data_IF_700681603621
#
_entry.id   IF_700681603621
#
_cell.length_a   1.000
_cell.length_b   1.000
_cell.length_c   1.000
_cell.angle_alpha   90.00
_cell.angle_beta   90.00
_cell.angle_gamma   90.00
#
_symmetry.space_group_name_H-M   'P 1'
#
loop_
_entity.id
_entity.type
_entity.pdbx_description
1 polymer ?
#
# COMPACT_ATOMS: atom_id res chain seq x y z
N UNK A 1 22.09 -10.74 3.75
CA UNK A 1 21.06 -9.69 4.39
C UNK A 1 20.93 -11.16 5.37
N UNK A 2 20.81 -11.18 7.17
CA UNK A 2 20.34 -11.74 7.80
C UNK A 2 18.83 -12.31 7.63
N UNK A 3 18.54 -13.45 6.72
CA UNK A 3 16.63 -13.71 6.79
C UNK A 3 15.93 -13.16 8.32
N UNK A 4 15.36 -12.42 8.14
CA UNK A 4 14.77 -12.17 9.17
C UNK A 4 13.26 -12.92 9.10
N UNK A 5 13.18 -13.23 10.29
CA UNK A 5 11.85 -13.90 10.75
C UNK A 5 10.56 -13.46 10.23
N UNK A 6 9.51 -13.61 9.43
CA UNK A 6 8.06 -13.45 9.14
C UNK A 6 7.60 -12.77 10.54
N UNK A 7 7.50 -11.41 11.08
CA UNK A 7 6.49 -11.15 12.02
C UNK A 7 5.18 -11.89 12.23
N UNK A 8 4.49 -12.14 13.43
CA UNK A 8 3.05 -12.39 13.48
C UNK A 8 2.46 -11.24 13.04
N UNK A 9 1.60 -11.38 12.67
CA UNK A 9 0.68 -10.81 11.94
C UNK A 9 -0.30 -9.26 12.74
N UNK A 10 -0.11 -9.52 13.84
CA UNK A 10 -0.47 -8.47 14.91
C UNK A 10 0.89 -7.47 15.26
N UNK A 11 1.88 -7.87 14.86
CA UNK A 11 2.95 -6.90 15.51
C UNK A 11 3.67 -6.95 13.94
N UNK A 12 2.87 -6.92 12.54
CA UNK A 12 3.39 -6.22 11.09
C UNK A 12 2.58 -4.99 11.06
N UNK A 13 3.30 -3.93 10.52
CA UNK A 13 2.60 -2.49 9.83
C UNK A 13 1.78 -2.81 9.09
N UNK A 14 0.33 -2.72 9.19
CA UNK A 14 -1.00 -2.36 7.65
C UNK A 14 -0.80 -0.83 7.29
N UNK A 15 -0.92 -0.90 6.53
CA UNK A 15 -0.67 0.30 5.21
C UNK A 15 -1.94 0.44 4.51
N UNK A 16 -2.59 0.98 5.19
CA UNK A 16 -3.98 1.31 4.44
C UNK A 16 -3.66 2.35 3.34
N UNK A 17 -3.58 2.27 1.81
CA UNK A 17 -3.27 3.11 0.79
C UNK A 17 -4.65 3.46 0.27
N UNK A 18 -4.76 4.42 -0.16
CA UNK A 18 -6.31 4.77 -0.62
C UNK A 18 -5.57 5.41 -2.30
N UNK A 19 -6.19 4.92 -3.18
CA UNK A 19 -5.99 4.89 -4.25
C UNK A 19 -7.08 6.16 -5.48
N UNK A 20 -6.63 7.08 -5.51
CA UNK A 20 -7.72 7.98 -6.45
C UNK A 20 -8.28 7.11 -7.84
N UNK A 21 -9.18 6.91 -8.54
CA UNK A 21 -9.50 6.92 -9.45
C UNK A 21 -9.17 7.47 -10.37
N UNK A 22 -8.92 9.20 -10.16
CA UNK A 22 -8.05 9.92 -11.82
C UNK A 22 -6.77 9.13 -11.89
N UNK A 23 -6.02 8.22 -10.99
CA UNK A 23 -4.86 7.51 -11.39
C UNK A 23 -5.21 6.65 -12.58
N UNK A 24 -6.01 6.20 -13.17
CA UNK A 24 -6.51 5.37 -13.62
C UNK A 24 -6.99 5.98 -14.71
N UNK A 25 -6.77 7.14 -15.39
CA UNK A 25 -7.52 8.66 -16.17
C UNK A 25 -8.99 8.06 -16.05
N UNK A 26 -9.29 8.46 -17.78
CA UNK A 26 -11.13 9.15 -17.43
C UNK A 26 -12.27 8.15 -17.31
N UNK A 27 -11.75 7.12 -17.50
CA UNK A 27 -13.01 6.06 -16.60
C UNK A 27 -12.31 5.02 -15.32
N UNK A 28 -11.28 6.01 -14.73
CA UNK A 28 -11.01 5.86 -13.67
C UNK A 28 -11.94 5.03 -12.36
N UNK A 29 -13.09 5.92 -12.45
CA UNK A 29 -14.25 5.55 -11.60
C UNK A 29 -14.92 4.16 -11.84
N UNK A 30 -15.26 3.31 -13.10
CA UNK A 30 -15.64 1.89 -13.34
C UNK A 30 -14.12 0.96 -13.27
N UNK A 31 -13.18 1.56 -12.81
CA UNK A 31 -11.76 0.68 -12.94
C UNK A 31 -11.16 0.26 -11.26
N UNK A 32 -11.09 1.49 -10.61
CA UNK A 32 -10.94 1.48 -9.09
C UNK A 32 -10.85 0.56 -8.53
N UNK A 33 -12.28 -0.10 -8.15
CA UNK A 33 -12.61 -1.09 -7.23
C UNK A 33 -11.83 -2.48 -8.03
N UNK A 34 -11.91 -3.01 -9.05
CA UNK A 34 -11.27 -4.11 -9.83
C UNK A 34 -9.73 -3.12 -9.67
N UNK A 35 -8.92 -2.88 -9.97
CA UNK A 35 -7.80 -2.19 -9.81
C UNK A 35 -7.26 -2.64 -8.03
N UNK A 36 -7.86 -1.71 -7.24
CA UNK A 36 -8.04 -1.92 -6.05
C UNK A 36 -7.42 -4.18 -5.64
N UNK A 37 -8.65 -4.55 -6.30
CA UNK A 37 -8.74 -5.99 -6.09
C UNK A 37 -7.23 -6.64 -6.07
N UNK A 38 -6.94 -6.34 -7.48
CA UNK A 38 -5.88 -6.72 -8.25
C UNK A 38 -4.49 -6.30 -7.74
N UNK A 39 -4.60 -5.17 -7.42
CA UNK A 39 -3.20 -4.41 -6.46
C UNK A 39 -3.25 -5.50 -5.10
N UNK A 40 -4.22 -5.53 -4.25
CA UNK A 40 -3.90 -6.29 -2.87
C UNK A 40 -3.77 -7.81 -3.23
N UNK A 41 -3.96 -8.39 -4.61
CA UNK A 41 -3.42 -9.60 -4.84
C UNK A 41 -2.00 -9.79 -5.06
N UNK A 42 -1.17 -8.37 -5.79
CA UNK A 42 0.47 -8.32 -6.67
C UNK A 42 0.87 -7.88 -4.38
N UNK A 43 0.85 -7.23 -3.90
CA UNK A 43 1.05 -6.43 -2.65
C UNK A 43 1.32 -7.52 -2.00
N UNK A 44 0.32 -8.69 -1.51
CA UNK A 44 0.39 -9.49 -0.81
C UNK A 44 2.02 -10.30 -0.29
N UNK A 45 2.94 -10.47 -1.20
CA UNK A 45 4.31 -11.02 -0.86
C UNK A 45 5.59 -9.73 -1.20
N UNK A 46 4.72 -8.43 -1.21
CA UNK A 46 5.89 -7.45 -0.79
C UNK A 46 6.27 -7.22 0.32
N UNK A 47 7.26 -6.88 1.10
CA UNK A 47 7.68 -6.92 2.17
C UNK A 47 6.43 -7.72 3.30
N UNK A 48 6.57 -9.09 2.72
CA UNK A 48 5.65 -9.70 3.64
C UNK A 48 5.95 -10.15 4.59
N UNK A 49 7.00 -9.79 5.09
CA UNK A 49 7.78 -10.29 6.43
C UNK A 49 7.57 -9.46 7.44
N UNK A 50 7.25 -7.84 6.84
CA UNK A 50 6.89 -6.94 8.43
C UNK A 50 5.67 -6.36 8.07
N UNK A 51 5.43 -6.17 6.58
CA UNK A 51 4.31 -5.17 6.24
C UNK A 51 2.87 -6.09 5.50
N UNK A 52 1.74 -5.33 6.16
CA UNK A 52 0.36 -5.63 5.40
C UNK A 52 0.11 -4.26 4.33
N UNK A 53 -0.11 -4.75 3.45
CA UNK A 53 -0.37 -3.52 2.23
C UNK A 53 -1.91 -3.49 1.97
N UNK A 54 -2.43 -2.55 2.21
CA UNK A 54 -4.19 -3.08 2.06
C UNK A 54 -4.08 -1.47 1.27
N UNK A 55 -4.37 -1.74 -0.46
CA UNK A 55 -4.98 -0.74 -1.06
C UNK A 55 -6.80 -0.59 -1.13
N UNK A 56 -7.18 0.60 -1.35
CA UNK A 56 -8.46 0.84 -1.18
C UNK A 56 -8.92 2.11 -2.39
N UNK A 57 -9.74 1.89 -2.80
CA UNK A 57 -10.17 3.14 -3.90
C UNK A 57 -10.86 4.41 -2.71
N UNK A 58 -10.00 4.99 -3.27
CA UNK A 58 -10.22 6.69 -2.65
C UNK A 58 -11.39 7.38 -3.62
N UNK A 59 -12.62 7.24 -2.82
CA UNK A 59 -13.91 8.22 -2.96
C UNK A 59 -13.89 9.62 -2.90
N UNK A 60 -13.43 9.54 -1.21
CA UNK A 60 -13.37 10.73 -0.32
C UNK A 60 -11.93 11.39 -0.60
N UNK A 61 -11.88 12.17 -0.94
CA UNK A 61 -10.75 13.12 -0.56
C UNK A 61 -10.53 14.03 0.33
N UNK A 62 -11.88 13.85 1.36
CA UNK A 62 -11.21 14.06 2.87
C UNK A 62 -10.01 13.24 3.45
N UNK A 63 -10.08 12.08 3.28
CA UNK A 63 -9.75 10.81 4.03
C UNK A 63 -7.96 11.08 3.16
N UNK A 64 -7.25 10.51 4.23
CA UNK A 64 -5.65 10.71 3.87
C UNK A 64 -5.48 9.52 2.89
N UNK A 65 -5.05 9.72 2.27
CA UNK A 65 -3.90 8.81 1.03
C UNK A 65 -3.23 7.46 2.13
N UNK A 66 -2.54 8.01 2.96
CA UNK A 66 -2.12 6.38 3.62
C UNK A 66 -2.52 6.90 5.17
N UNK A 67 -2.77 5.58 5.68
CA UNK A 67 -3.05 5.21 7.27
C UNK A 67 -2.45 4.15 7.56
N UNK A 68 -1.72 4.36 8.81
CA UNK A 68 -0.39 2.99 9.45
C UNK A 68 -1.00 2.65 11.45
N UNK A 69 -1.27 1.02 10.95
CA UNK A 69 -1.44 0.66 12.26
C UNK A 69 -0.47 -1.04 12.58
N UNK A 70 -0.62 -1.30 13.51
CA UNK A 70 -0.07 -2.50 13.81
C UNK A 70 -1.29 -3.34 14.68
N UNK A 71 -1.27 -4.64 14.51
CA UNK A 71 -2.67 -5.15 15.52
C UNK A 71 -4.11 -4.25 15.12
N UNK A 72 -4.51 -3.81 16.02
CA UNK A 72 -5.97 -2.52 16.20
C UNK A 72 -5.53 -1.16 17.01
N UNK A 73 -4.13 -1.02 16.63
CA UNK A 73 -3.26 0.59 17.45
C UNK A 73 -3.16 1.25 15.62
N UNK A 74 -3.65 2.40 15.75
CA UNK A 74 -3.66 3.21 14.75
C UNK A 74 -2.24 4.12 15.42
N UNK A 75 -1.93 4.75 14.28
CA UNK A 75 -0.32 5.14 14.24
C UNK A 75 -0.29 6.16 14.01
N UNK A 76 0.09 7.77 14.44
CA UNK A 76 0.60 8.24 13.63
C UNK A 76 1.79 7.87 12.73
N UNK A 77 2.12 9.36 12.07
CA UNK A 77 2.74 9.22 10.65
C UNK A 77 4.22 9.03 11.44
N UNK A 78 5.08 9.76 12.42
CA UNK A 78 6.05 9.81 13.81
C UNK A 78 6.37 7.92 13.72
N UNK A 79 5.10 7.75 14.78
CA UNK A 79 5.33 6.39 15.25
C UNK A 79 5.48 5.26 13.76
N UNK A 80 4.85 5.53 12.85
CA UNK A 80 5.20 4.24 11.85
C UNK A 80 6.42 4.57 11.24
N UNK A 81 7.07 6.06 11.38
CA UNK A 81 8.41 6.19 10.91
C UNK A 81 9.54 5.36 12.17
N UNK A 82 9.11 5.33 13.39
CA UNK A 82 9.72 4.77 14.04
C UNK A 82 9.37 3.54 14.39
N UNK A 83 8.66 2.81 13.80
CA UNK A 83 8.22 1.24 13.48
C UNK A 83 9.49 0.98 12.49
N UNK A 84 9.25 1.66 11.11
CA UNK A 84 10.56 1.14 10.08
C UNK A 84 11.82 1.62 10.34
N UNK A 85 11.91 2.43 11.15
CA UNK A 85 13.81 2.66 11.78
C UNK A 85 14.03 1.25 12.35
N UNK A 86 13.39 0.36 12.86
CA UNK A 86 14.09 -0.88 12.95
C UNK A 86 14.31 -2.24 12.06
N UNK A 87 13.61 -2.03 10.94
CA UNK A 87 13.58 -2.18 9.14
C UNK A 87 14.96 -1.42 8.87
N UNK A 88 15.11 -0.41 9.23
CA UNK A 88 16.39 0.28 8.31
C UNK A 88 15.63 1.14 7.23
N UNK A 89 14.53 1.37 7.39
CA UNK A 89 13.74 1.77 6.26
C UNK A 89 12.99 3.98 6.99
N UNK A 90 12.89 4.24 6.30
CA UNK A 90 12.51 5.83 6.51
C UNK A 90 10.73 5.64 5.80
N UNK A 91 10.10 6.78 6.46
CA UNK A 91 8.85 6.79 5.85
C UNK A 91 8.84 7.10 4.59
N UNK A 92 9.10 8.08 4.21
CA UNK A 92 9.99 8.77 3.28
C UNK A 92 9.70 8.31 1.89
N UNK A 93 10.71 7.27 2.08
CA UNK A 93 11.13 6.03 1.30
C UNK A 93 10.47 5.57 1.08
N UNK A 94 9.78 4.34 2.02
CA UNK A 94 8.81 3.80 1.82
C UNK A 94 7.26 3.86 1.20
N UNK A 95 7.37 5.24 1.63
CA UNK A 95 6.03 5.87 1.18
C UNK A 95 5.82 6.05 -0.77
N UNK A 96 7.44 6.43 -0.83
CA UNK A 96 8.13 6.64 -2.64
C UNK A 96 8.01 5.16 -2.99
N UNK A 97 8.50 4.39 -2.40
CA UNK A 97 8.80 2.90 -3.19
C UNK A 97 7.38 2.34 -3.20
N UNK A 98 6.07 2.58 -2.50
CA UNK A 98 4.98 2.32 -2.72
C UNK A 98 4.70 3.02 -3.84
N UNK A 99 4.39 3.99 -4.02
CA UNK A 99 4.13 4.66 -5.79
C UNK A 99 4.49 4.29 -6.51
N UNK A 100 6.03 3.78 -6.92
CA UNK A 100 6.69 3.53 -7.84
C UNK A 100 6.12 2.25 -8.06
N UNK A 101 5.51 1.22 -7.19
CA UNK A 101 4.85 -0.15 -7.38
C UNK A 101 3.46 0.52 -7.95
N UNK A 102 2.87 1.00 -7.37
CA UNK A 102 1.63 1.15 -7.62
C UNK A 102 1.55 1.82 -9.10
N UNK A 103 2.65 2.63 -9.70
CA UNK A 103 2.46 3.27 -11.05
C UNK A 103 2.80 1.74 -11.44
N UNK A 104 3.18 0.86 -11.84
CA UNK A 104 3.72 -0.25 -12.43
C UNK A 104 2.59 -0.99 -12.70
N UNK A 105 1.47 -1.21 -11.17
CA UNK A 105 0.87 -2.25 -11.36
C UNK A 105 -0.27 -1.57 -11.80
N UNK A 106 -0.63 -0.09 -12.17
CA UNK A 106 -1.71 0.53 -13.00
C UNK A 106 -1.09 0.31 -14.45
N UNK A 107 -0.10 0.26 -14.95
CA UNK A 107 0.07 0.07 -15.91
C UNK A 107 -0.06 -1.66 -16.66
N UNK A 108 -0.10 -2.17 -15.39
CA UNK A 108 -0.30 -3.50 -15.78
C UNK A 108 -1.45 -3.98 -15.65
N UNK A 109 -2.35 -3.86 -14.79
CA UNK A 109 -3.60 -3.15 -14.90
C UNK A 109 -4.56 -3.15 -16.49
N UNK A 110 -4.12 -1.95 -16.62
CA UNK A 110 -4.48 -0.83 -18.11
C UNK A 110 -4.36 -1.58 -19.08
N UNK A 111 -3.33 -2.29 -19.22
CA UNK A 111 -2.69 -3.17 -20.52
C UNK A 111 -3.65 -3.83 -20.45
N UNK A 112 -4.03 -5.15 -19.38
CA UNK A 112 -5.26 -6.25 -19.23
C UNK A 112 -6.63 -5.93 -19.40
N UNK A 113 -6.95 -4.74 -19.33
CA UNK A 113 -8.30 -4.37 -19.55
C UNK A 113 -8.46 -3.89 -21.15
N UNK A 114 -7.29 -3.21 -21.53
CA UNK A 114 -7.35 -2.74 -23.06
C UNK A 114 -7.23 -3.68 -24.03
N UNK A 115 -6.51 -5.69 -23.59
CA UNK A 115 -6.52 -6.52 -24.52
C UNK A 115 -8.01 -7.14 -24.87
#
# INVERSE_FOLDING_TARGET
MPKTIPLPKEQKLTVLCRIEPGCLGPDGLDHIADFCRFANQQLKRVDADFVIWLPLPRYDKSLPEMQYSVGQKQLSHDKAGQYLDHFKNNLDDFEEYLHDKLSVLIDEFLAKIKA
#
